data_IF_830610634533
#
_entry.id   IF_830610634533
#
_cell.length_a   1.000
_cell.length_b   1.000
_cell.length_c   1.000
_cell.angle_alpha   90.00
_cell.angle_beta   90.00
_cell.angle_gamma   90.00
#
_symmetry.space_group_name_H-M   'P 1'
#
loop_
_entity.id
_entity.type
_entity.pdbx_description
1 polymer ?
#
# COMPACT_ATOMS: atom_id res chain seq x y z
N UNK A 1 -29.54 -20.14 -2.39
CA UNK A 1 -27.96 -20.13 -2.61
C UNK A 1 -27.43 -20.05 -0.83
N UNK A 2 -26.37 -21.06 -0.47
CA UNK A 2 -25.53 -20.67 1.06
C UNK A 2 -24.54 -20.33 0.79
N UNK A 3 -23.75 -19.25 1.71
CA UNK A 3 -23.09 -18.38 1.30
C UNK A 3 -21.94 -19.23 0.99
N UNK A 4 -21.38 -20.19 1.39
CA UNK A 4 -20.16 -21.53 0.79
C UNK A 4 -20.15 -21.44 -0.72
N UNK A 5 -21.92 -22.02 -1.09
CA UNK A 5 -22.10 -22.01 -2.70
C UNK A 5 -21.83 -20.63 -3.17
N UNK A 6 -21.96 -19.81 -2.85
CA UNK A 6 -21.61 -18.33 -3.75
C UNK A 6 -19.83 -18.05 -3.46
N UNK A 7 -19.60 -18.75 -2.79
CA UNK A 7 -17.85 -18.45 -2.38
C UNK A 7 -17.58 -19.46 -3.64
N UNK A 8 -17.35 -20.61 -3.58
CA UNK A 8 -16.93 -21.53 -4.63
C UNK A 8 -18.12 -21.01 -6.26
N UNK A 9 -18.88 -20.59 -6.68
CA UNK A 9 -19.42 -20.02 -7.84
C UNK A 9 -18.43 -19.07 -8.09
N UNK A 10 -17.83 -18.14 -7.17
CA UNK A 10 -17.06 -16.51 -7.73
C UNK A 10 -15.57 -17.75 -7.83
N UNK A 11 -14.98 -18.46 -7.08
CA UNK A 11 -13.45 -18.91 -6.95
C UNK A 11 -13.45 -19.71 -8.81
N UNK A 12 -14.40 -20.22 -8.69
CA UNK A 12 -14.42 -21.13 -9.91
C UNK A 12 -14.45 -20.03 -11.30
N UNK A 13 -15.59 -19.17 -11.56
CA UNK A 13 -15.36 -18.04 -12.50
C UNK A 13 -14.41 -17.35 -12.27
N UNK A 14 -13.41 -17.22 -11.42
CA UNK A 14 -12.36 -16.52 -11.10
C UNK A 14 -11.03 -17.21 -12.22
N UNK A 15 -11.40 -18.53 -11.26
CA UNK A 15 -9.87 -20.09 -12.21
C UNK A 15 -10.28 -19.68 -13.55
N UNK A 16 -11.69 -19.82 -14.09
CA UNK A 16 -11.99 -19.82 -15.76
C UNK A 16 -11.35 -18.63 -16.53
N UNK A 17 -11.31 -17.49 -15.53
CA UNK A 17 -11.22 -16.53 -16.15
C UNK A 17 -9.67 -16.63 -16.45
N UNK A 18 -8.76 -16.81 -15.42
CA UNK A 18 -7.46 -16.85 -15.08
C UNK A 18 -6.88 -17.65 -16.24
N UNK A 19 -7.61 -18.38 -16.57
CA UNK A 19 -6.82 -20.01 -17.02
C UNK A 19 -6.89 -19.81 -18.52
N UNK A 20 -8.16 -19.02 -19.39
CA UNK A 20 -8.61 -18.40 -20.17
C UNK A 20 -7.48 -17.34 -20.50
N UNK A 21 -7.34 -16.66 -19.63
CA UNK A 21 -6.02 -15.57 -20.04
C UNK A 21 -4.57 -15.83 -20.26
N UNK A 22 -4.11 -16.88 -19.41
CA UNK A 22 -3.23 -17.82 -19.63
C UNK A 22 -3.09 -18.74 -20.73
N UNK A 23 -4.06 -19.29 -21.09
CA UNK A 23 -3.84 -19.90 -22.27
C UNK A 23 -3.55 -18.92 -23.72
N UNK A 24 -4.10 -18.00 -23.65
CA UNK A 24 -4.36 -16.88 -24.52
C UNK A 24 -2.71 -16.37 -24.41
N UNK A 25 -1.94 -16.27 -23.26
CA UNK A 25 -1.01 -15.60 -23.10
C UNK A 25 0.26 -16.76 -23.47
N UNK A 26 0.10 -17.37 -23.53
CA UNK A 26 0.90 -18.94 -24.33
C UNK A 26 0.04 -19.21 -26.03
N UNK A 27 -0.07 -18.55 -26.63
CA UNK A 27 -0.31 -18.58 -27.84
C UNK A 27 -1.35 -20.44 -27.49
N UNK A 28 -1.88 -20.96 -26.82
CA UNK A 28 -1.95 -22.70 -27.45
C UNK A 28 -3.59 -23.10 -27.70
N UNK A 29 -4.59 -21.38 -27.51
CA UNK A 29 -6.15 -21.70 -28.54
C UNK A 29 -5.82 -20.04 -29.06
N UNK A 30 -6.59 -19.57 -29.81
CA UNK A 30 -6.47 -18.35 -30.39
C UNK A 30 -7.79 -18.08 -29.67
N UNK A 31 -8.07 -17.23 -28.70
CA UNK A 31 -9.59 -17.09 -27.56
C UNK A 31 -9.62 -15.46 -28.40
N UNK A 32 -10.75 -15.27 -28.52
CA UNK A 32 -11.16 -14.31 -29.14
C UNK A 32 -11.63 -13.00 -27.89
N UNK A 33 -10.90 -11.83 -28.57
CA UNK A 33 -10.51 -11.02 -27.47
C UNK A 33 -12.17 -10.56 -26.67
N UNK A 34 -12.82 -10.93 -27.17
CA UNK A 34 -14.59 -10.65 -26.63
C UNK A 34 -14.76 -11.72 -25.52
N UNK A 35 -14.42 -12.87 -25.86
CA UNK A 35 -14.24 -13.75 -25.19
C UNK A 35 -13.38 -13.58 -23.65
N UNK A 36 -12.33 -12.85 -24.03
CA UNK A 36 -11.83 -12.65 -22.95
C UNK A 36 -12.42 -11.80 -21.88
N UNK A 37 -12.52 -10.71 -22.32
CA UNK A 37 -13.29 -9.71 -21.57
C UNK A 37 -14.62 -10.30 -21.00
N UNK A 38 -15.59 -10.66 -21.54
CA UNK A 38 -16.40 -11.30 -21.11
C UNK A 38 -16.44 -11.99 -19.89
N UNK A 39 -15.44 -12.67 -19.96
CA UNK A 39 -14.84 -14.05 -18.85
C UNK A 39 -14.58 -13.16 -17.74
N UNK A 40 -13.74 -12.10 -17.70
CA UNK A 40 -13.14 -11.35 -16.92
C UNK A 40 -14.46 -10.13 -15.71
N UNK A 41 -15.36 -9.98 -16.12
CA UNK A 41 -16.93 -9.40 -16.23
C UNK A 41 -17.34 -9.80 -15.58
N UNK A 42 -17.70 -11.36 -15.75
CA UNK A 42 -18.34 -12.45 -15.32
C UNK A 42 -18.03 -12.74 -13.91
N UNK A 43 -16.61 -13.30 -13.87
CA UNK A 43 -16.06 -12.96 -12.54
C UNK A 43 -16.02 -12.03 -11.25
N UNK A 44 -16.03 -10.72 -12.01
CA UNK A 44 -16.26 -9.72 -11.28
C UNK A 44 -17.66 -9.82 -10.74
N UNK A 45 -18.91 -10.06 -11.61
CA UNK A 45 -19.74 -10.29 -11.50
C UNK A 45 -20.06 -11.28 -9.93
N UNK A 46 -19.74 -12.18 -10.01
CA UNK A 46 -19.72 -13.28 -9.45
C UNK A 46 -19.10 -12.83 -8.17
N UNK A 47 -17.75 -12.04 -8.17
CA UNK A 47 -17.47 -11.75 -6.57
C UNK A 47 -18.19 -10.64 -5.88
N UNK A 48 -18.80 -9.69 -6.96
CA UNK A 48 -19.86 -8.66 -6.35
C UNK A 48 -20.78 -9.34 -5.90
N UNK A 49 -21.61 -10.66 -6.04
CA UNK A 49 -22.66 -11.30 -5.84
C UNK A 49 -22.16 -11.76 -4.19
N UNK A 50 -21.39 -12.15 -4.74
CA UNK A 50 -20.93 -13.06 -3.35
C UNK A 50 -20.30 -11.86 -1.82
N UNK A 51 -19.52 -10.86 -2.70
CA UNK A 51 -19.65 -9.33 -1.59
C UNK A 51 -20.48 -9.48 -0.90
N UNK A 52 -21.83 -8.45 -1.53
CA UNK A 52 -22.76 -8.24 -0.96
C UNK A 52 -23.45 -9.37 -0.26
N UNK A 53 -23.21 -10.53 0.08
CA UNK A 53 -23.65 -11.63 0.64
C UNK A 53 -22.80 -11.92 2.21
N UNK A 54 -21.44 -11.09 1.94
CA UNK A 54 -20.63 -11.75 3.26
C UNK A 54 -20.46 -10.47 4.32
N UNK A 55 -21.25 -8.98 3.48
CA UNK A 55 -20.95 -8.27 4.71
C UNK A 55 -20.16 -7.51 5.07
N UNK A 56 -19.00 -7.84 4.37
CA UNK A 56 -17.85 -7.88 5.44
C UNK A 56 -16.88 -6.75 4.88
N UNK A 57 -15.92 -5.87 5.64
CA UNK A 57 -15.05 -4.78 5.18
C UNK A 57 -14.01 -5.32 4.33
N UNK A 58 -13.23 -6.02 4.73
CA UNK A 58 -12.31 -6.82 4.06
C UNK A 58 -12.64 -7.47 2.44
N UNK A 59 -13.31 -8.02 2.61
CA UNK A 59 -13.87 -8.89 1.39
C UNK A 59 -14.66 -7.55 0.70
N UNK A 60 -14.90 -6.21 0.52
CA UNK A 60 -15.16 -5.53 -0.30
C UNK A 60 -14.03 -4.34 -0.28
N UNK A 61 -12.98 -4.72 0.40
CA UNK A 61 -12.02 -3.77 0.03
C UNK A 61 -10.88 -4.56 -1.09
N UNK A 62 -10.73 -6.12 -0.60
CA UNK A 62 -10.00 -6.76 -1.76
C UNK A 62 -10.95 -7.23 -3.08
N UNK A 63 -12.75 -7.06 -3.33
CA UNK A 63 -13.28 -6.96 -4.27
C UNK A 63 -13.43 -5.70 -5.37
N UNK A 64 -13.00 -4.27 -4.45
CA UNK A 64 -12.19 -3.60 -5.22
C UNK A 64 -11.24 -2.90 -5.60
N UNK A 65 -10.01 -3.40 -5.22
CA UNK A 65 -8.86 -4.01 -5.58
C UNK A 65 -8.92 -4.22 -6.58
N UNK A 66 -9.83 -5.76 -6.56
CA UNK A 66 -9.50 -6.32 -8.31
C UNK A 66 -10.45 -5.51 -9.48
N UNK A 67 -11.67 -5.40 -8.98
CA UNK A 67 -12.32 -4.63 -9.89
C UNK A 67 -11.32 -3.03 -10.04
N UNK A 68 -10.98 -2.24 -9.93
CA UNK A 68 -9.75 -1.05 -10.26
C UNK A 68 -8.83 -1.73 -11.22
N UNK A 69 -8.26 -2.55 -10.81
CA UNK A 69 -7.14 -3.11 -11.57
C UNK A 69 -7.82 -3.90 -13.19
N UNK A 70 -8.99 -4.28 -13.09
CA UNK A 70 -9.39 -4.97 -14.62
C UNK A 70 -9.82 -3.34 -14.84
N UNK A 71 -11.03 -2.55 -14.50
CA UNK A 71 -11.02 -1.41 -15.26
C UNK A 71 -10.09 -0.60 -15.79
N UNK A 72 -8.83 -0.73 -14.91
CA UNK A 72 -7.39 0.04 -15.44
C UNK A 72 -7.17 -0.79 -16.83
N UNK A 73 -7.33 -1.81 -16.53
CA UNK A 73 -6.64 -2.45 -17.59
C UNK A 73 -7.17 -2.90 -19.22
N UNK A 74 -9.16 -3.27 -18.81
CA UNK A 74 -9.79 -2.89 -19.75
C UNK A 74 -10.26 -1.38 -20.63
N UNK A 75 -9.71 -0.48 -19.69
CA UNK A 75 -10.90 0.77 -19.57
C UNK A 75 -9.52 2.13 -18.79
N UNK A 76 -8.35 2.21 -19.72
CA UNK A 76 -7.14 2.94 -19.35
C UNK A 76 -7.50 4.25 -19.06
N UNK A 77 -8.02 4.99 -19.86
CA UNK A 77 -8.58 6.89 -19.96
C UNK A 77 -9.88 6.54 -19.17
N UNK A 78 -10.43 5.62 -18.66
CA UNK A 78 -11.46 5.91 -17.33
C UNK A 78 -10.34 5.48 -15.65
N UNK A 79 -9.77 4.42 -15.89
CA UNK A 79 -8.80 4.43 -15.14
C UNK A 79 -8.28 5.46 -14.66
N UNK A 80 -7.58 5.98 -15.58
CA UNK A 80 -6.62 7.59 -15.16
C UNK A 80 -7.89 8.82 -14.73
N UNK A 81 -8.90 8.97 -15.18
CA UNK A 81 -10.08 9.82 -14.75
C UNK A 81 -10.35 9.57 -13.25
N UNK A 82 -10.50 8.22 -13.15
CA UNK A 82 -10.61 7.78 -11.39
C UNK A 82 -9.48 8.23 -10.09
N UNK A 83 -8.26 8.46 -10.80
CA UNK A 83 -7.25 9.17 -10.01
C UNK A 83 -7.78 10.02 -9.14
N UNK A 84 -8.39 10.62 -9.11
CA UNK A 84 -9.43 12.23 -7.90
C UNK A 84 -9.67 11.24 -7.32
N UNK A 85 -10.42 9.79 -7.04
CA UNK A 85 -10.80 9.38 -6.15
C UNK A 85 -9.28 8.41 -5.04
N UNK A 86 -8.54 8.29 -5.81
CA UNK A 86 -7.65 7.49 -4.86
C UNK A 86 -6.74 8.63 -4.29
N UNK A 87 -6.18 10.05 -5.20
CA UNK A 87 -6.26 11.44 -4.32
C UNK A 87 -7.11 11.88 -3.10
N UNK A 88 -8.59 11.60 -3.42
CA UNK A 88 -9.29 11.89 -2.47
C UNK A 88 -9.50 11.24 -1.01
N UNK A 89 -9.22 9.62 -1.12
CA UNK A 89 -8.71 8.51 -0.27
C UNK A 89 -7.66 8.79 0.36
N UNK A 90 -6.14 9.13 -0.34
CA UNK A 90 -5.18 9.18 0.47
C UNK A 90 -4.74 10.87 0.99
N UNK A 91 -5.75 11.70 0.68
CA UNK A 91 -5.88 12.71 1.40
C UNK A 91 -6.78 12.87 2.68
N UNK A 92 -7.88 11.64 2.56
CA UNK A 92 -8.42 11.33 3.76
C UNK A 92 -7.34 11.12 4.62
N UNK A 93 -6.54 9.81 4.74
CA UNK A 93 -6.27 9.18 5.63
C UNK A 93 -5.17 9.91 5.86
N UNK A 94 -4.39 10.94 5.09
CA UNK A 94 -2.77 11.98 5.55
C UNK A 94 -3.25 12.84 6.69
N UNK A 95 -4.86 12.89 6.50
CA UNK A 95 -5.43 14.04 7.74
C UNK A 95 -5.55 13.63 8.57
N UNK A 96 -5.94 12.09 9.18
CA UNK A 96 -6.39 11.60 10.27
C UNK A 96 -4.68 10.77 10.79
N UNK A 97 -3.96 11.01 10.06
CA UNK A 97 -2.66 10.05 10.57
C UNK A 97 -1.99 11.39 11.37
N UNK A 98 -1.71 12.33 11.52
CA UNK A 98 -0.78 13.27 12.49
C UNK A 98 -1.73 12.76 13.80
N UNK A 99 -3.25 13.56 13.67
CA UNK A 99 -3.81 13.51 15.08
C UNK A 99 -3.95 12.06 15.95
N UNK A 100 -3.91 11.11 14.95
CA UNK A 100 -4.06 9.85 15.56
C UNK A 100 -2.80 9.51 16.20
N UNK A 101 -1.68 9.70 16.07
CA UNK A 101 -0.54 9.30 15.85
C UNK A 101 -0.30 10.40 17.24
N UNK A 102 -0.26 11.40 17.31
CA UNK A 102 -0.54 12.70 18.33
C UNK A 102 -0.92 11.62 19.85
N UNK A 103 -2.35 11.84 19.94
CA UNK A 103 -2.89 10.88 20.63
C UNK A 103 -2.58 9.78 20.77
N UNK A 104 -2.33 8.61 20.61
CA UNK A 104 -2.11 7.38 20.49
C UNK A 104 -0.62 7.57 21.45
N UNK A 105 0.53 8.30 20.98
CA UNK A 105 1.44 8.60 21.51
C UNK A 105 1.14 9.10 22.77
N UNK A 106 0.87 10.24 23.20
CA UNK A 106 0.40 10.84 24.44
C UNK A 106 -0.62 10.28 25.17
N UNK A 107 -1.28 9.58 24.78
CA UNK A 107 -2.09 8.48 25.97
C UNK A 107 -1.26 7.14 25.88
N UNK A 108 -0.76 6.67 25.23
CA UNK A 108 0.51 5.62 25.52
C UNK A 108 1.34 6.21 26.19
N UNK A 109 1.72 6.82 26.62
CA UNK A 109 3.04 7.39 27.62
C UNK A 109 2.68 8.17 28.74
N UNK A 110 1.26 8.93 28.96
CA UNK A 110 1.07 9.81 29.90
C UNK A 110 -0.05 8.43 30.88
N UNK A 111 -0.49 7.48 29.94
CA UNK A 111 -0.98 6.16 30.61
C UNK A 111 -0.16 5.37 31.55
N UNK A 112 1.32 5.41 31.64
CA UNK A 112 2.21 4.88 32.18
C UNK A 112 3.15 5.31 33.37
N UNK A 113 2.91 5.09 34.56
CA UNK A 113 3.58 5.56 35.42
C UNK A 113 5.37 5.94 35.32
N UNK A 114 5.88 5.05 34.70
CA UNK A 114 7.04 4.49 34.85
C UNK A 114 8.00 5.43 33.56
N UNK A 115 8.70 6.38 33.54
CA UNK A 115 9.33 6.69 32.21
C UNK A 115 10.56 5.79 32.16
N UNK A 116 11.20 5.38 33.07
CA UNK A 116 12.05 4.05 32.22
C UNK A 116 11.82 2.76 31.38
N UNK A 117 10.27 3.09 32.28
CA UNK A 117 9.96 1.81 31.11
C UNK A 117 9.75 1.71 29.66
N UNK A 118 9.34 3.57 29.42
CA UNK A 118 8.86 3.83 28.10
C UNK A 118 10.00 3.87 27.15
N UNK A 119 11.47 4.16 28.00
CA UNK A 119 12.65 4.21 27.44
C UNK A 119 13.15 3.14 27.14
N UNK A 120 12.86 1.61 28.07
CA UNK A 120 13.54 0.47 27.37
C UNK A 120 12.43 -0.38 26.41
N UNK A 121 11.52 0.26 26.49
CA UNK A 121 10.15 0.00 25.18
C UNK A 121 10.71 0.52 23.69
N UNK A 122 11.57 1.60 23.91
CA UNK A 122 12.10 2.10 22.73
C UNK A 122 13.34 1.75 21.95
N UNK A 123 14.44 1.59 22.75
CA UNK A 123 15.32 0.85 22.46
C UNK A 123 15.04 -0.50 21.56
N UNK A 124 14.13 -1.33 22.58
CA UNK A 124 14.00 -2.34 22.08
C UNK A 124 12.97 -2.20 20.94
N UNK A 125 12.27 -1.60 20.55
CA UNK A 125 11.66 -1.21 19.24
C UNK A 125 12.53 -0.70 17.99
N UNK A 126 13.79 0.17 18.44
CA UNK A 126 14.35 0.48 17.64
C UNK A 126 15.60 -0.46 17.45
N UNK A 127 16.02 -1.15 18.53
CA UNK A 127 16.62 -3.20 17.85
C UNK A 127 15.95 -3.49 17.51
N UNK A 128 14.73 -3.42 17.21
CA UNK A 128 14.07 -4.99 16.30
C UNK A 128 13.67 -4.02 15.23
N UNK A 129 13.40 -2.77 15.31
CA UNK A 129 13.58 -2.08 14.11
C UNK A 129 14.83 -2.40 12.97
N UNK A 130 15.95 -2.43 13.41
CA UNK A 130 17.01 -2.54 12.98
C UNK A 130 17.53 -4.05 12.13
N UNK A 131 17.29 -5.18 13.64
CA UNK A 131 17.24 -6.35 12.50
C UNK A 131 16.24 -6.75 11.40
N UNK A 132 14.84 -6.38 11.77
CA UNK A 132 13.95 -6.77 11.05
C UNK A 132 14.35 -5.89 9.36
N UNK A 133 14.66 -4.31 9.55
CA UNK A 133 14.93 -3.84 8.29
C UNK A 133 16.03 -4.46 7.52
N UNK A 134 17.08 -4.87 8.62
CA UNK A 134 18.41 -5.31 7.71
C UNK A 134 18.04 -7.12 7.18
N UNK A 135 17.16 -7.45 8.06
CA UNK A 135 17.00 -9.05 7.25
C UNK A 135 15.89 -8.99 5.82
N UNK A 136 14.76 -8.09 6.02
CA UNK A 136 14.07 -7.49 4.84
C UNK A 136 14.91 -7.08 3.35
N UNK A 137 15.76 -5.84 3.87
CA UNK A 137 17.20 -5.86 2.52
C UNK A 137 17.63 -6.56 2.15
N UNK A 138 17.86 -8.07 3.06
CA UNK A 138 18.52 -8.65 2.31
C UNK A 138 18.04 -9.64 1.46
N UNK A 139 16.69 -10.23 1.99
CA UNK A 139 15.51 -10.89 1.21
C UNK A 139 15.36 -10.17 0.03
N UNK A 140 15.19 -8.78 0.13
CA UNK A 140 15.04 -7.93 -1.23
C UNK A 140 15.37 -7.82 -2.44
N UNK A 141 17.03 -8.06 -1.74
CA UNK A 141 18.04 -7.71 -2.44
C UNK A 141 18.37 -9.30 -3.20
N UNK A 142 18.32 -10.49 -2.29
CA UNK A 142 18.30 -11.41 -2.73
C UNK A 142 17.15 -11.80 -3.90
N UNK A 143 15.89 -11.32 -3.29
CA UNK A 143 14.79 -11.55 -4.68
C UNK A 143 14.78 -11.35 -5.67
N UNK A 144 15.12 -9.65 -6.37
CA UNK A 144 15.27 -8.89 -7.10
C UNK A 144 16.91 -9.84 -7.90
N UNK A 145 17.91 -10.08 -7.23
CA UNK A 145 18.78 -10.74 -7.99
C UNK A 145 18.57 -12.07 -8.67
N UNK A 146 17.89 -12.83 -7.72
CA UNK A 146 17.13 -13.96 -8.34
C UNK A 146 16.40 -13.65 -9.50
N UNK A 147 15.73 -13.31 -9.40
CA UNK A 147 13.96 -13.28 -10.63
C UNK A 147 14.81 -11.98 -11.62
N UNK A 148 15.88 -11.50 -11.50
CA UNK A 148 16.30 -10.49 -12.28
C UNK A 148 15.30 -9.46 -13.14
N UNK A 149 14.25 -8.94 -11.93
CA UNK A 149 13.18 -8.13 -12.54
C UNK A 149 13.65 -6.58 -12.74
N UNK A 150 13.46 -6.80 -14.36
CA UNK A 150 13.22 -5.24 -14.77
C UNK A 150 14.27 -5.80 -15.85
N UNK A 151 15.05 -6.80 -16.09
CA UNK A 151 15.42 -7.20 -17.14
C UNK A 151 14.74 -7.14 -18.67
N UNK A 152 15.36 -6.24 -19.87
CA UNK A 152 15.14 -6.62 -21.12
C UNK A 152 13.13 -5.17 -20.88
N UNK A 153 13.87 -4.81 -19.95
CA UNK A 153 12.81 -3.40 -20.49
C UNK A 153 13.40 -1.90 -20.96
N UNK A 154 12.51 -1.86 -21.86
CA UNK A 154 13.20 -0.55 -23.15
C UNK A 154 12.40 0.47 -22.56
N UNK A 155 13.44 1.35 -22.23
CA UNK A 155 12.57 2.60 -21.45
C UNK A 155 12.09 3.27 -23.12
N UNK A 156 10.98 3.90 -22.91
CA UNK A 156 10.65 4.78 -23.78
C UNK A 156 11.08 5.96 -24.30
N UNK A 157 11.67 6.30 -25.46
CA UNK A 157 12.79 7.64 -25.98
C UNK A 157 11.96 9.23 -24.80
N UNK A 158 13.15 9.49 -24.72
CA UNK A 158 12.48 11.35 -23.69
C UNK A 158 12.11 10.89 -22.50
N UNK A 159 12.26 9.26 -21.75
CA UNK A 159 11.81 8.90 -20.49
C UNK A 159 13.25 9.10 -18.98
N UNK A 160 14.39 9.21 -20.06
CA UNK A 160 15.67 9.86 -19.21
C UNK A 160 14.89 11.01 -18.81
N UNK A 161 14.19 11.66 -18.00
CA UNK A 161 14.38 12.92 -17.01
C UNK A 161 15.75 12.71 -16.26
N UNK A 162 16.62 13.58 -16.30
CA UNK A 162 17.69 14.00 -15.40
C UNK A 162 17.23 14.03 -13.67
N UNK A 163 17.27 12.99 -12.97
CA UNK A 163 16.89 12.85 -11.77
C UNK A 163 17.16 14.19 -11.01
N UNK A 164 16.46 14.97 -10.37
CA UNK A 164 16.98 15.87 -9.59
C UNK A 164 17.81 15.79 -8.44
N UNK A 165 18.84 16.60 -8.94
CA UNK A 165 20.05 16.34 -7.97
C UNK A 165 19.83 16.42 -6.80
N UNK A 166 19.32 15.46 -5.66
CA UNK A 166 19.23 15.56 -4.33
C UNK A 166 20.78 15.96 -3.72
N UNK A 167 20.88 16.89 -2.51
CA UNK A 167 22.03 16.70 -1.97
C UNK A 167 22.18 15.37 -0.72
N UNK A 168 23.26 15.17 -0.95
CA UNK A 168 23.51 14.35 0.65
C UNK A 168 22.98 15.15 1.67
N UNK A 169 22.21 14.58 2.48
CA UNK A 169 21.68 15.25 3.98
C UNK A 169 22.86 14.91 4.57
N UNK A 170 23.77 15.81 5.67
CA UNK A 170 24.33 15.56 6.56
C UNK A 170 23.69 14.99 7.69
N UNK A 171 24.32 14.21 8.65
CA UNK A 171 23.74 13.39 9.85
C UNK A 171 23.70 14.82 10.77
N UNK A 172 24.17 16.54 10.90
CA UNK A 172 23.83 17.01 11.65
C UNK A 172 22.37 17.83 11.00
N UNK A 173 21.95 17.67 9.75
CA UNK A 173 20.84 17.89 9.03
C UNK A 173 19.77 16.78 9.56
N UNK A 174 20.33 15.66 10.01
CA UNK A 174 19.19 14.44 10.26
C UNK A 174 19.28 14.80 11.86
N UNK A 175 19.84 15.06 11.95
CA UNK A 175 19.58 15.56 13.66
C UNK A 175 18.58 16.41 14.16
N UNK A 176 18.95 17.62 13.25
CA UNK A 176 18.17 18.99 13.13
C UNK A 176 16.57 18.91 13.20
N UNK A 177 16.57 17.88 11.92
CA UNK A 177 15.49 17.49 11.87
C UNK A 177 14.50 16.43 12.32
N UNK A 178 15.12 16.03 13.52
CA UNK A 178 14.48 15.23 14.80
C UNK A 178 13.68 16.47 15.43
N UNK A 179 14.09 17.44 15.68
CA UNK A 179 13.19 17.85 16.67
C UNK A 179 12.63 19.15 15.75
N UNK A 180 10.88 19.22 16.12
CA UNK A 180 10.56 20.19 16.04
C UNK A 180 10.69 21.59 15.99
N UNK A 181 10.84 22.55 15.04
CA UNK A 181 10.62 24.04 15.41
C UNK A 181 9.11 24.33 15.96
N UNK A 182 7.81 24.06 15.03
CA UNK A 182 6.39 24.35 15.27
C UNK A 182 5.97 22.97 15.23
N UNK A 183 5.65 22.84 16.08
CA UNK A 183 4.37 21.45 15.80
C UNK A 183 3.33 21.50 14.41
N UNK A 184 2.39 22.67 14.87
CA UNK A 184 1.50 23.28 13.51
C UNK A 184 2.24 22.82 11.96
N UNK A 185 3.94 23.78 11.98
CA UNK A 185 4.67 22.98 10.86
C UNK A 185 4.32 21.80 10.53
N UNK A 186 4.95 21.08 11.34
CA UNK A 186 5.23 19.39 11.59
C UNK A 186 4.31 18.97 10.78
N UNK A 187 2.85 19.23 11.32
CA UNK A 187 1.35 18.39 11.03
C UNK A 187 0.94 19.32 9.83
N UNK A 188 1.50 20.06 9.14
CA UNK A 188 0.83 20.94 8.11
C UNK A 188 1.77 20.12 7.11
N UNK A 189 2.92 19.63 7.21
CA UNK A 189 3.99 19.46 6.36
C UNK A 189 3.91 17.83 6.00
N UNK A 190 3.39 17.08 6.62
CA UNK A 190 3.23 15.78 7.44
C UNK A 190 4.58 15.29 7.77
N UNK A 191 5.51 16.16 8.53
CA UNK A 191 6.79 15.59 9.23
C UNK A 191 6.86 14.72 10.48
N UNK A 192 6.11 13.63 10.00
CA UNK A 192 6.11 12.14 10.95
C UNK A 192 6.93 12.26 12.04
N UNK A 193 8.00 12.21 11.55
CA UNK A 193 9.37 11.99 13.11
C UNK A 193 9.35 13.04 13.98
N UNK A 194 8.96 14.17 13.54
CA UNK A 194 8.84 15.52 14.12
C UNK A 194 7.66 15.33 15.42
N UNK A 195 6.36 14.79 14.74
CA UNK A 195 5.13 14.75 15.44
C UNK A 195 5.77 13.58 16.61
N UNK A 196 5.93 12.92 16.27
CA UNK A 196 6.66 11.41 17.41
C UNK A 196 7.27 12.16 18.50
N UNK A 197 8.66 12.90 18.03
CA UNK A 197 9.30 13.53 18.91
C UNK A 197 8.53 14.45 19.45
N UNK A 198 8.09 15.38 19.40
CA UNK A 198 6.75 15.87 20.50
C UNK A 198 5.92 15.52 21.15
N UNK A 199 5.36 14.31 20.40
CA UNK A 199 4.25 13.65 21.22
C UNK A 199 5.19 12.64 22.83
N UNK A 200 6.04 12.53 22.20
CA UNK A 200 7.01 11.97 23.44
C UNK A 200 6.95 13.25 24.74
N UNK A 201 7.97 14.73 24.22
CA UNK A 201 8.15 15.41 24.70
C UNK A 201 7.13 15.94 25.98
N UNK A 202 5.61 16.13 25.07
CA UNK A 202 4.27 16.38 25.53
C UNK A 202 3.48 15.57 26.67
N UNK A 203 4.37 14.22 26.32
CA UNK A 203 3.63 12.84 26.95
C UNK A 203 4.19 12.96 28.17
N UNK A 204 5.38 12.89 28.35
CA UNK A 204 6.03 12.53 29.94
C UNK A 204 5.86 14.01 30.76
#
# INVERSE_FOLDING_TARGET
>A
MKLKQAGYAALITVFIAALLALVNSYNLLAVSPIALIFSRWLAIAALILYGIKKNSLTTWILLSMVIGAEIGHDYPEVGIKLQVLSKVFLKMIKTIVAPLLFATLVYGIAGHADLKQVGRMGWKAILYFEVVTTIALFIGLAAINLSQAGAGIKMPPGAQETLPDVPAQSLNDIILHIFPENIAKSIAEGQILQIVVFSILFGI
#
